data_IF_564527425294
#
_entry.id   IF_564527425294
#
_cell.length_a   1.000
_cell.length_b   1.000
_cell.length_c   1.000
_cell.angle_alpha   90.00
_cell.angle_beta   90.00
_cell.angle_gamma   90.00
#
_symmetry.space_group_name_H-M   'P 1'
#
loop_
_entity.id
_entity.type
_entity.pdbx_description
1 polymer ?
#
# COMPACT_ATOMS: atom_id res chain seq x y z
N UNK A 1 5.36 -2.26 -16.48
CA UNK A 1 6.36 -1.57 -15.98
C UNK A 1 7.62 -2.45 -16.26
N UNK A 2 7.80 -3.63 -16.27
CA UNK A 2 9.05 -4.07 -16.48
C UNK A 2 9.30 -4.64 -18.04
N UNK A 3 8.37 -4.44 -18.67
CA UNK A 3 8.38 -4.34 -20.41
C UNK A 3 8.75 -2.95 -20.58
N UNK A 4 8.43 -1.78 -19.83
CA UNK A 4 8.79 -0.34 -20.57
C UNK A 4 10.36 -0.33 -20.57
N UNK A 5 11.18 -0.88 -19.49
CA UNK A 5 12.62 -0.96 -19.19
C UNK A 5 13.21 -1.55 -19.97
N UNK A 6 12.70 -2.72 -20.53
CA UNK A 6 13.24 -3.90 -21.13
C UNK A 6 13.13 -2.79 -22.62
N UNK A 7 11.96 -2.57 -23.12
CA UNK A 7 11.91 -2.48 -24.25
C UNK A 7 12.63 -0.72 -24.74
N UNK A 8 12.97 -0.48 -23.73
CA UNK A 8 13.99 1.40 -23.74
C UNK A 8 12.89 2.25 -23.62
N UNK A 9 11.84 2.13 -23.42
CA UNK A 9 10.82 3.20 -22.79
C UNK A 9 11.33 4.14 -21.57
N UNK A 10 11.52 3.60 -20.69
CA UNK A 10 11.99 4.04 -19.31
C UNK A 10 13.36 3.12 -19.61
N UNK A 11 14.07 4.30 -18.42
CA UNK A 11 15.32 4.06 -18.16
C UNK A 11 15.58 3.32 -16.95
N UNK A 12 14.67 3.35 -16.23
CA UNK A 12 14.44 2.74 -14.75
C UNK A 12 13.40 2.52 -14.49
N UNK A 13 13.23 1.17 -13.62
CA UNK A 13 11.90 0.86 -12.94
C UNK A 13 11.92 0.87 -11.39
N UNK A 14 10.86 1.35 -10.78
CA UNK A 14 11.16 1.28 -8.91
C UNK A 14 10.22 -0.02 -8.67
N UNK A 15 10.83 -1.17 -8.25
CA UNK A 15 10.13 -2.29 -7.89
C UNK A 15 10.60 -2.39 -5.63
N UNK A 16 9.26 -2.54 -5.50
CA UNK A 16 9.37 -3.33 -4.09
C UNK A 16 9.87 -4.16 -3.76
N UNK A 17 11.00 -4.72 -3.04
CA UNK A 17 11.69 -5.86 -2.95
C UNK A 17 11.12 -6.46 -1.31
N UNK A 18 10.90 -6.06 -0.32
CA UNK A 18 10.58 -6.38 0.86
C UNK A 18 10.11 -5.32 1.57
N UNK A 19 9.00 -6.18 2.48
CA UNK A 19 8.25 -5.32 3.37
C UNK A 19 8.23 -5.58 4.61
N UNK A 20 8.15 -4.61 5.65
CA UNK A 20 8.76 -5.12 7.31
C UNK A 20 7.21 -6.23 7.42
N UNK A 21 6.55 -6.07 7.12
CA UNK A 21 5.00 -6.83 7.59
C UNK A 21 5.29 -8.13 6.75
N UNK A 22 5.75 -8.34 5.81
CA UNK A 22 5.54 -9.83 4.73
C UNK A 22 6.36 -10.07 3.90
N UNK A 23 7.89 -9.49 4.42
CA UNK A 23 9.42 -9.82 3.87
C UNK A 23 9.36 -9.45 2.43
N UNK A 24 10.16 -10.42 2.16
CA UNK A 24 10.63 -10.37 0.48
C UNK A 24 9.30 -10.62 -0.17
N UNK A 25 9.02 -9.99 -1.63
CA UNK A 25 7.94 -9.85 -2.46
C UNK A 25 8.76 -10.67 -3.82
N UNK A 26 8.15 -11.83 -3.66
CA UNK A 26 8.62 -13.51 -4.65
C UNK A 26 8.24 -12.89 -5.75
N UNK A 27 7.17 -12.59 -5.87
CA UNK A 27 6.84 -12.09 -7.36
C UNK A 27 8.07 -11.02 -7.87
N UNK A 28 8.62 -10.15 -7.17
CA UNK A 28 9.40 -9.40 -7.92
C UNK A 28 10.49 -9.74 -8.13
N UNK A 29 11.42 -10.70 -7.32
CA UNK A 29 12.72 -11.48 -7.82
C UNK A 29 12.41 -12.71 -8.57
N UNK A 30 11.12 -13.32 -8.89
CA UNK A 30 10.52 -13.88 -10.42
C UNK A 30 10.91 -13.03 -11.23
N UNK A 31 10.69 -11.88 -11.56
CA UNK A 31 10.46 -10.89 -12.39
C UNK A 31 12.09 -10.50 -12.83
N UNK A 32 12.96 -10.30 -11.76
CA UNK A 32 14.00 -9.99 -12.11
C UNK A 32 14.76 -10.89 -12.54
N UNK A 33 14.78 -12.50 -12.44
CA UNK A 33 15.12 -13.47 -12.88
C UNK A 33 14.71 -13.42 -14.38
N UNK A 34 13.46 -13.42 -14.49
CA UNK A 34 13.02 -13.87 -16.10
C UNK A 34 13.49 -12.72 -17.15
N UNK A 35 13.77 -11.78 -16.66
CA UNK A 35 13.63 -10.05 -17.60
C UNK A 35 15.73 -9.67 -17.67
N UNK A 36 16.41 -10.61 -16.61
CA UNK A 36 17.77 -10.07 -16.68
C UNK A 36 17.99 -8.87 -16.35
N UNK A 37 17.21 -8.41 -15.58
CA UNK A 37 17.58 -7.07 -15.11
C UNK A 37 18.28 -6.74 -13.96
N UNK A 38 19.19 -5.62 -13.69
CA UNK A 38 20.13 -5.32 -12.52
C UNK A 38 19.68 -4.29 -11.99
N UNK A 39 19.65 -4.26 -10.61
CA UNK A 39 19.72 -3.57 -9.40
C UNK A 39 20.89 -2.66 -9.02
N UNK A 40 20.13 -1.22 -9.97
CA UNK A 40 21.28 -0.06 -9.87
C UNK A 40 21.76 0.62 -8.57
N UNK A 41 20.28 0.83 -7.81
CA UNK A 41 20.37 1.40 -6.53
C UNK A 41 18.86 0.91 -5.52
N UNK A 42 19.29 0.75 -4.45
CA UNK A 42 18.59 0.25 -3.46
C UNK A 42 17.93 1.19 -2.48
N UNK A 43 16.86 1.55 -2.05
CA UNK A 43 16.61 2.35 -1.38
C UNK A 43 15.59 2.16 0.10
N UNK A 44 15.39 2.18 0.92
CA UNK A 44 14.26 1.86 2.06
C UNK A 44 13.47 3.00 2.50
N UNK A 45 12.27 2.98 2.30
CA UNK A 45 11.39 4.08 2.78
C UNK A 45 10.51 3.92 3.76
N UNK A 46 10.66 4.95 4.95
CA UNK A 46 10.08 4.45 6.16
C UNK A 46 8.51 4.81 5.94
N UNK A 47 7.54 3.96 5.71
CA UNK A 47 5.98 4.23 5.54
C UNK A 47 5.24 4.96 6.69
N UNK A 48 4.75 5.46 6.96
CA UNK A 48 3.68 6.48 7.79
C UNK A 48 2.75 6.48 7.22
N UNK A 49 1.23 5.18 8.00
CA UNK A 49 0.39 5.55 7.54
C UNK A 49 -0.55 6.71 8.28
N UNK A 50 -1.86 7.20 6.98
CA UNK A 50 -2.40 8.12 7.91
C UNK A 50 -4.15 7.98 7.60
N UNK A 51 -4.18 8.40 8.37
CA UNK A 51 -5.87 8.41 9.12
C UNK A 51 -6.83 9.43 8.06
N UNK A 52 -7.36 8.91 6.95
CA UNK A 52 -7.97 10.42 6.31
C UNK A 52 -9.03 10.29 6.00
N UNK A 53 -10.13 11.49 6.18
CA UNK A 53 -11.49 11.91 6.42
C UNK A 53 -11.93 12.63 5.73
N UNK A 54 -13.17 12.88 5.41
CA UNK A 54 -13.92 14.01 4.61
C UNK A 54 -13.74 15.36 5.82
N UNK A 55 -13.40 16.28 5.35
CA UNK A 55 -13.40 17.81 6.43
C UNK A 55 -14.86 17.84 7.57
N UNK A 56 -14.03 18.19 8.53
CA UNK A 56 -15.17 18.58 9.25
C UNK A 56 -14.81 17.12 10.24
N UNK A 57 -14.96 16.08 10.23
CA UNK A 57 -15.26 14.60 10.60
C UNK A 57 -14.31 14.41 11.98
N UNK A 58 -14.49 14.48 13.07
CA UNK A 58 -13.40 13.73 13.95
C UNK A 58 -13.33 12.36 14.43
N UNK A 59 -12.29 12.39 15.38
CA UNK A 59 -11.69 10.97 15.03
C UNK A 59 -13.10 10.19 16.06
N UNK A 60 -13.70 10.57 16.51
CA UNK A 60 -14.59 9.83 17.48
C UNK A 60 -16.40 9.78 16.97
N UNK A 61 -16.40 10.35 15.69
CA UNK A 61 -17.01 10.95 14.57
C UNK A 61 -17.26 8.99 13.42
N UNK A 62 -16.10 8.47 13.64
CA UNK A 62 -15.85 7.53 12.58
C UNK A 62 -16.37 6.39 12.98
N UNK A 63 -16.74 5.80 12.31
CA UNK A 63 -17.53 4.26 12.50
C UNK A 63 -17.46 3.27 11.78
N UNK A 64 -16.84 3.59 10.31
CA UNK A 64 -16.17 3.00 9.36
C UNK A 64 -14.59 3.35 8.55
N UNK A 65 -13.76 2.21 8.42
CA UNK A 65 -12.29 2.73 8.30
C UNK A 65 -12.58 1.87 6.93
N UNK A 66 -11.97 2.21 5.47
CA UNK A 66 -12.31 1.75 4.90
C UNK A 66 -9.96 1.56 4.23
N UNK A 67 -9.78 0.18 3.88
CA UNK A 67 -8.45 0.31 3.50
C UNK A 67 -7.99 -0.93 2.70
N UNK A 68 -6.88 -1.10 2.16
CA UNK A 68 -6.16 -1.76 1.69
C UNK A 68 -5.77 -3.13 3.07
N UNK A 69 -6.16 -4.37 2.31
CA UNK A 69 -5.86 -4.95 3.30
C UNK A 69 -4.49 -5.22 4.04
N UNK A 70 -3.78 -4.91 3.39
CA UNK A 70 -2.21 -5.08 3.60
C UNK A 70 -2.25 -3.85 4.72
N UNK A 71 -2.65 -2.91 4.22
CA UNK A 71 -2.45 -1.49 5.52
C UNK A 71 -3.42 -1.86 6.77
N UNK A 72 -4.80 -2.25 6.54
CA UNK A 72 -4.94 -2.79 7.55
C UNK A 72 -4.43 -3.90 8.89
N UNK A 73 -3.33 -4.70 8.20
CA UNK A 73 -2.94 -5.35 8.68
C UNK A 73 -1.34 -4.79 9.78
N UNK A 74 -0.80 -3.72 8.74
CA UNK A 74 0.42 -3.15 9.23
C UNK A 74 -0.38 -2.17 10.28
N UNK A 75 -1.54 -1.62 10.49
CA UNK A 75 -2.09 -0.38 11.50
C UNK A 75 -3.07 -1.18 12.38
N UNK A 76 -2.69 -2.96 12.53
CA UNK A 76 -3.50 -3.56 13.47
C UNK A 76 -3.70 -2.95 14.74
N UNK A 77 -2.53 -2.53 15.06
CA UNK A 77 -2.64 -2.26 16.61
C UNK A 77 -3.28 -1.06 17.20
N UNK A 78 -3.13 -0.13 16.23
CA UNK A 78 -3.98 1.63 16.33
C UNK A 78 -5.69 0.79 15.76
N UNK A 79 -5.62 0.28 15.25
CA UNK A 79 -7.28 -0.01 14.61
C UNK A 79 -7.94 -0.94 15.68
N UNK A 80 -7.06 -1.65 16.59
CA UNK A 80 -7.71 -2.85 17.96
C UNK A 80 -8.22 -1.40 18.66
N UNK A 81 -7.43 -0.29 19.14
CA UNK A 81 -7.59 0.82 20.00
C UNK A 81 -8.48 1.29 19.80
N UNK A 82 -9.15 1.41 18.64
CA UNK A 82 -10.86 1.84 18.24
C UNK A 82 -11.97 1.17 18.20
N UNK A 83 -12.97 1.69 19.06
CA UNK A 83 -14.19 1.13 19.89
C UNK A 83 -15.09 1.25 19.04
N UNK A 84 -15.98 0.63 18.46
CA UNK A 84 -17.28 0.54 17.80
C UNK A 84 -17.16 1.25 16.22
N UNK A 85 -15.63 0.89 15.84
CA UNK A 85 -15.36 1.44 14.27
C UNK A 85 -15.63 -0.41 13.63
N UNK A 86 -15.80 -0.56 12.70
CA UNK A 86 -15.93 -1.67 11.83
C UNK A 86 -14.77 -1.28 10.56
N UNK A 87 -13.90 -2.05 10.23
CA UNK A 87 -13.11 -2.11 9.12
C UNK A 87 -13.05 -3.04 8.30
N UNK A 88 -13.59 -2.34 7.19
CA UNK A 88 -13.74 -2.98 5.75
C UNK A 88 -12.70 -2.79 4.94
N UNK A 89 -11.83 -3.91 4.17
CA UNK A 89 -10.78 -4.33 3.20
C UNK A 89 -11.51 -3.99 1.79
N UNK A 90 -10.34 -2.75 0.98
CA UNK A 90 -10.80 -2.55 -0.42
C UNK A 90 -9.63 -2.89 -1.23
N UNK A 91 -10.12 -3.28 -1.95
CA UNK A 91 -9.38 -3.66 -3.75
C UNK A 91 -7.74 -3.05 -3.03
N UNK A 92 -7.74 -1.75 -3.36
CA UNK A 92 -6.41 -0.89 -3.39
C UNK A 92 -6.71 0.64 -2.26
N UNK A 93 -5.93 1.53 -2.16
CA UNK A 93 -6.16 2.52 -1.33
C UNK A 93 -6.85 3.77 -1.87
N UNK A 94 -6.72 3.55 -3.41
CA UNK A 94 -7.37 4.76 -4.20
C UNK A 94 -9.30 4.59 -4.04
N UNK A 95 -9.44 3.25 -4.28
CA UNK A 95 -10.90 2.39 -4.37
C UNK A 95 -11.31 2.64 -2.90
N UNK A 96 -10.75 2.76 -1.79
CA UNK A 96 -10.98 3.25 -0.25
C UNK A 96 -11.08 4.60 -0.40
N UNK A 97 -10.43 5.70 -0.67
CA UNK A 97 -10.43 7.26 -0.98
C UNK A 97 -11.71 7.58 -1.50
N UNK A 98 -12.01 6.65 -2.90
CA UNK A 98 -13.36 7.15 -3.58
C UNK A 98 -14.79 6.62 -2.64
N UNK A 99 -14.65 5.36 -2.30
CA UNK A 99 -15.71 5.20 -1.15
C UNK A 99 -15.92 5.73 -0.19
N UNK A 100 -15.24 6.85 0.51
CA UNK A 100 -15.28 7.80 1.74
C UNK A 100 -16.02 9.01 1.20
N UNK A 101 -15.19 9.60 0.03
CA UNK A 101 -15.48 10.63 -0.69
C UNK A 101 -17.35 10.66 -1.13
N UNK A 102 -17.74 9.31 -1.40
CA UNK A 102 -18.99 9.25 -2.52
C UNK A 102 -19.67 8.95 -1.09
N UNK A 103 -19.82 8.33 0.00
CA UNK A 103 -21.08 7.75 0.99
C UNK A 103 -21.08 9.17 2.06
#
# INVERSE_FOLDING_TARGET
>A
MVSAVESGLCKFGVLPIENSSNGSVRAVYSLLQQHQLSVVRSTRLCIRHELLAMPGVKLEDITEIYSHQQAIGQCSRFLSSLSGVRVIPCGNTAEAAKLVAES
#
